data_IF_197946175597
#
_entry.id   IF_197946175597
#
_cell.length_a   1.000
_cell.length_b   1.000
_cell.length_c   1.000
_cell.angle_alpha   90.00
_cell.angle_beta   90.00
_cell.angle_gamma   90.00
#
_symmetry.space_group_name_H-M   'P 1'
#
loop_
_entity.id
_entity.type
_entity.pdbx_description
1 polymer ?
#
# COMPACT_ATOMS: atom_id res chain seq x y z
N UNK A 1 -16.85 -27.22 -31.38
CA UNK A 1 -16.28 -25.76 -30.43
C UNK A 1 -15.04 -26.63 -29.94
N UNK A 2 -13.93 -25.56 -29.56
CA UNK A 2 -13.31 -26.13 -28.89
C UNK A 2 -13.16 -25.05 -27.79
N UNK A 3 -13.20 -25.57 -26.74
CA UNK A 3 -13.08 -25.10 -25.30
C UNK A 3 -11.95 -24.51 -25.71
N UNK A 4 -12.09 -23.42 -24.60
CA UNK A 4 -11.10 -21.89 -24.18
C UNK A 4 -10.68 -22.93 -22.88
N UNK A 5 -9.35 -23.41 -23.00
CA UNK A 5 -8.93 -23.46 -21.43
C UNK A 5 -8.11 -22.21 -21.23
N UNK A 6 -9.22 -21.26 -20.37
CA UNK A 6 -8.89 -20.46 -19.65
C UNK A 6 -7.57 -20.73 -18.67
N UNK A 7 -6.13 -20.50 -19.85
CA UNK A 7 -5.05 -20.56 -18.70
C UNK A 7 -4.81 -19.78 -17.53
N UNK A 8 -4.60 -20.25 -16.49
CA UNK A 8 -4.42 -20.03 -14.76
C UNK A 8 -3.61 -18.22 -15.33
N UNK A 9 -3.74 -17.35 -14.62
CA UNK A 9 -2.49 -16.62 -14.70
C UNK A 9 -1.27 -16.88 -14.40
N UNK A 10 -0.35 -17.05 -15.18
CA UNK A 10 1.08 -17.58 -15.25
C UNK A 10 1.60 -15.90 -14.20
N UNK A 11 1.85 -16.80 -12.60
CA UNK A 11 2.59 -15.85 -11.97
C UNK A 11 4.34 -15.61 -12.34
N UNK A 12 4.63 -14.51 -12.00
CA UNK A 12 5.82 -14.28 -11.81
C UNK A 12 7.18 -14.95 -11.86
N UNK A 13 8.06 -14.07 -12.13
CA UNK A 13 9.26 -15.64 -12.33
C UNK A 13 10.00 -15.51 -10.62
N UNK A 14 10.85 -15.88 -10.27
CA UNK A 14 11.51 -16.37 -8.89
C UNK A 14 12.13 -14.93 -8.76
N UNK A 15 12.66 -14.57 -7.97
CA UNK A 15 13.92 -13.79 -7.80
C UNK A 15 14.48 -13.78 -5.92
N UNK A 16 15.70 -13.30 -5.78
CA UNK A 16 16.11 -12.85 -4.81
C UNK A 16 16.10 -11.62 -4.51
N UNK A 17 15.18 -11.57 -3.45
CA UNK A 17 14.84 -9.86 -2.83
C UNK A 17 15.77 -9.16 -1.69
N UNK A 18 15.91 -8.33 -2.07
CA UNK A 18 16.51 -7.75 -1.12
C UNK A 18 15.89 -6.36 -0.70
N UNK A 19 16.12 -6.13 1.15
CA UNK A 19 15.33 -4.87 1.28
C UNK A 19 16.69 -3.92 0.69
N UNK A 20 15.94 -2.16 1.19
CA UNK A 20 16.57 -0.49 1.21
C UNK A 20 18.09 -1.32 1.83
N UNK A 21 18.52 -1.77 2.54
CA UNK A 21 19.37 -1.37 3.67
C UNK A 21 20.37 -3.14 3.62
N UNK A 22 19.81 -3.74 2.87
CA UNK A 22 20.34 -5.02 2.50
C UNK A 22 20.40 -6.21 3.68
N UNK A 23 19.90 -5.58 5.32
CA UNK A 23 19.91 -6.84 6.20
C UNK A 23 18.61 -7.94 6.04
N UNK A 24 17.85 -7.89 5.07
CA UNK A 24 16.51 -8.35 4.84
C UNK A 24 16.85 -8.94 3.68
N UNK A 25 16.52 -10.42 3.32
CA UNK A 25 16.99 -11.02 2.18
C UNK A 25 15.94 -12.15 2.46
N UNK A 26 14.98 -12.28 0.98
CA UNK A 26 14.62 -13.69 0.65
C UNK A 26 14.36 -14.46 -0.80
N UNK A 27 14.30 -15.34 -0.88
CA UNK A 27 14.11 -16.23 -2.26
C UNK A 27 12.94 -16.54 -2.78
N UNK A 28 12.54 -15.53 -3.32
CA UNK A 28 10.49 -15.60 -3.27
C UNK A 28 10.32 -16.55 -4.56
N UNK A 29 8.85 -17.29 -4.65
CA UNK A 29 8.87 -18.32 -5.55
C UNK A 29 8.09 -17.30 -7.09
N UNK A 30 7.64 -15.82 -6.52
CA UNK A 30 7.12 -15.54 -7.82
C UNK A 30 6.97 -14.05 -7.19
N UNK A 31 7.64 -12.81 -8.16
CA UNK A 31 7.71 -11.29 -7.94
C UNK A 31 6.35 -10.96 -9.31
N UNK A 32 5.59 -10.07 -8.60
CA UNK A 32 4.68 -9.13 -9.30
C UNK A 32 4.49 -7.73 -8.98
N UNK A 33 4.06 -7.36 -10.06
CA UNK A 33 4.31 -5.91 -10.00
C UNK A 33 2.98 -5.26 -10.71
N UNK A 34 1.69 -5.78 -9.83
CA UNK A 34 0.49 -5.51 -10.30
C UNK A 34 0.49 -3.73 -10.82
N UNK A 35 -0.03 -3.20 -11.86
CA UNK A 35 -0.59 -2.05 -12.02
C UNK A 35 -1.91 -1.72 -11.80
N UNK A 36 -3.79 -2.62 -11.41
CA UNK A 36 -4.54 -2.27 -11.56
C UNK A 36 -5.16 -3.10 -9.96
N UNK A 37 -6.27 -2.49 -9.51
CA UNK A 37 -6.63 -3.54 -8.40
C UNK A 37 -7.01 -4.79 -8.94
N UNK A 38 -7.42 -5.17 -10.07
CA UNK A 38 -8.09 -6.53 -10.89
C UNK A 38 -6.89 -7.38 -10.68
N UNK A 39 -5.04 -6.46 -11.35
CA UNK A 39 -4.42 -7.76 -11.33
C UNK A 39 -3.86 -7.80 -9.83
N UNK A 40 -4.04 -7.01 -9.23
CA UNK A 40 -4.02 -7.00 -7.45
C UNK A 40 -4.61 -8.42 -6.83
N UNK A 41 -6.17 -8.13 -7.40
CA UNK A 41 -6.83 -9.51 -6.99
C UNK A 41 -7.02 -10.81 -7.71
N UNK A 42 -5.87 -10.67 -8.84
CA UNK A 42 -6.10 -12.04 -9.95
C UNK A 42 -4.62 -12.79 -9.15
N UNK A 43 -3.70 -11.89 -8.80
CA UNK A 43 -2.75 -12.47 -8.20
C UNK A 43 -2.79 -13.44 -7.15
N UNK A 44 -3.75 -12.51 -5.84
CA UNK A 44 -4.02 -13.04 -4.95
C UNK A 44 -4.64 -14.69 -5.01
N UNK A 45 -6.02 -13.98 -6.08
CA UNK A 45 -6.18 -15.53 -5.95
C UNK A 45 -5.35 -16.69 -6.58
N UNK A 46 -4.45 -15.93 -7.41
CA UNK A 46 -3.52 -17.23 -8.17
C UNK A 46 -2.73 -17.75 -6.95
N UNK A 47 -2.23 -16.89 -6.08
CA UNK A 47 -1.50 -17.47 -4.97
C UNK A 47 -1.91 -18.58 -4.05
N UNK A 48 -3.06 -17.91 -3.66
CA UNK A 48 -4.67 -19.10 -3.08
C UNK A 48 -4.54 -20.15 -3.44
N UNK A 49 -4.53 -20.29 -4.74
CA UNK A 49 -5.03 -21.48 -5.12
C UNK A 49 -3.83 -22.48 -5.44
N UNK A 50 -2.08 -21.90 -5.49
CA UNK A 50 -1.06 -22.44 -5.66
C UNK A 50 -1.02 -22.90 -3.78
N UNK A 51 -1.43 -22.44 -2.93
CA UNK A 51 -1.44 -22.83 -1.74
C UNK A 51 -0.02 -21.74 -1.49
N UNK A 52 0.11 -20.68 -1.76
CA UNK A 52 1.33 -19.78 -1.42
C UNK A 52 0.84 -18.23 -0.73
N UNK A 53 1.67 -17.98 0.37
CA UNK A 53 2.11 -16.83 1.35
C UNK A 53 2.10 -15.71 0.18
N UNK A 54 1.57 -14.81 0.16
CA UNK A 54 1.28 -13.46 -0.25
C UNK A 54 2.31 -12.15 0.83
N UNK A 55 3.14 -11.47 0.59
CA UNK A 55 3.38 -10.58 1.16
C UNK A 55 3.94 -9.55 0.36
N UNK A 56 3.77 -8.16 0.55
CA UNK A 56 3.29 -7.00 -0.24
C UNK A 56 4.76 -6.20 0.37
N UNK A 57 5.07 -5.39 -0.74
CA UNK A 57 6.72 -4.45 -0.50
C UNK A 57 5.92 -3.22 -1.12
N UNK A 58 6.51 -2.41 -0.92
CA UNK A 58 6.72 -0.58 -1.04
C UNK A 58 8.36 -0.76 -2.01
N UNK A 59 8.54 0.60 -1.42
CA UNK A 59 10.18 0.49 -1.38
C UNK A 59 11.36 0.07 -0.67
N UNK A 60 10.98 -0.66 -0.08
CA UNK A 60 11.57 -1.85 0.77
C UNK A 60 12.23 -1.18 1.92
N UNK A 61 11.59 -0.50 2.72
CA UNK A 61 12.72 0.79 3.69
C UNK A 61 12.45 -0.20 5.22
N UNK A 62 11.84 -1.21 5.24
CA UNK A 62 11.60 -1.61 6.53
C UNK A 62 13.35 -2.35 6.93
N UNK A 63 13.77 -2.32 8.29
CA UNK A 63 14.73 -3.13 8.61
C UNK A 63 14.13 -4.68 9.49
N UNK A 64 12.96 -4.32 9.53
CA UNK A 64 11.93 -5.24 10.33
C UNK A 64 11.79 -6.50 9.62
N UNK A 65 11.90 -7.63 9.71
CA UNK A 65 11.39 -8.79 8.38
C UNK A 65 10.15 -8.94 8.10
N UNK A 66 9.51 -8.13 7.98
CA UNK A 66 8.25 -8.25 7.97
C UNK A 66 7.86 -8.04 6.35
N UNK A 67 8.84 -8.09 5.30
CA UNK A 67 8.52 -8.35 3.89
C UNK A 67 9.22 -9.41 3.74
N UNK A 68 9.56 -10.33 4.02
CA UNK A 68 10.49 -11.82 3.64
C UNK A 68 9.47 -12.60 3.69
N UNK A 69 9.04 -13.58 2.13
CA UNK A 69 8.20 -14.84 2.39
C UNK A 69 9.20 -15.54 1.00
N UNK A 70 8.51 -16.72 0.98
CA UNK A 70 9.02 -17.46 0.30
C UNK A 70 7.95 -17.99 -0.79
N UNK A 71 6.96 -17.49 -1.26
CA UNK A 71 5.57 -17.57 -1.81
C UNK A 71 5.61 -16.63 -2.90
N UNK A 72 4.54 -15.52 -2.66
CA UNK A 72 4.63 -14.79 -3.97
C UNK A 72 4.43 -13.04 -2.83
N UNK A 73 5.36 -12.21 -3.87
CA UNK A 73 5.71 -11.23 -3.54
C UNK A 73 5.29 -10.33 -4.34
N UNK A 74 4.34 -9.15 -4.28
CA UNK A 74 3.58 -8.22 -4.96
C UNK A 74 4.50 -6.70 -4.32
N UNK A 75 4.95 -6.20 -5.02
CA UNK A 75 5.03 -5.15 -5.40
C UNK A 75 4.13 -3.74 -5.59
N UNK A 76 4.14 -2.72 -4.54
CA UNK A 76 2.86 -1.83 -4.87
C UNK A 76 3.68 -0.62 -5.61
N UNK A 77 4.54 -0.60 -6.29
CA UNK A 77 5.09 0.57 -7.32
C UNK A 77 4.45 0.97 -8.27
N UNK A 78 3.88 -0.21 -8.94
CA UNK A 78 2.45 0.44 -10.07
C UNK A 78 1.69 0.70 -9.59
N UNK A 79 1.01 0.49 -8.37
CA UNK A 79 -0.15 1.09 -7.68
C UNK A 79 -0.08 2.37 -7.35
N UNK A 80 0.67 3.47 -8.21
CA UNK A 80 0.65 4.70 -7.78
C UNK A 80 0.01 5.77 -8.48
N UNK A 81 -0.32 6.92 -7.78
CA UNK A 81 -0.69 8.04 -8.18
C UNK A 81 -1.70 8.61 -7.07
N UNK A 82 -2.29 10.02 -7.66
CA UNK A 82 -2.93 10.51 -7.21
C UNK A 82 -4.73 10.23 -7.26
N UNK A 83 -5.40 9.35 -6.87
CA UNK A 83 -6.88 9.62 -7.57
C UNK A 83 -7.68 10.70 -7.00
N UNK A 84 -7.97 11.89 -6.51
CA UNK A 84 -8.45 12.37 -6.35
C UNK A 84 -8.30 13.34 -4.81
N UNK A 85 -8.17 14.68 -5.51
CA UNK A 85 -7.83 16.09 -4.09
C UNK A 85 -9.11 16.86 -4.02
N UNK A 86 -9.79 16.15 -3.12
CA UNK A 86 -10.83 17.24 -2.94
C UNK A 86 -10.91 18.58 -1.42
N UNK A 87 -11.14 19.66 -2.51
CA UNK A 87 -11.08 20.89 -1.46
C UNK A 87 -11.73 21.07 -0.74
N UNK A 88 -13.38 20.57 -0.84
CA UNK A 88 -14.38 20.71 -0.57
C UNK A 88 -14.30 19.99 1.01
N UNK A 89 -13.96 18.99 0.94
CA UNK A 89 -13.70 18.45 2.45
C UNK A 89 -12.47 17.86 2.77
N UNK A 90 -11.23 18.89 2.33
CA UNK A 90 -9.53 18.85 2.59
C UNK A 90 -9.47 17.83 2.95
N UNK A 91 -9.17 16.78 1.76
CA UNK A 91 -8.82 15.00 1.83
C UNK A 91 -8.50 14.82 0.60
N UNK A 92 -7.22 14.01 0.69
CA UNK A 92 -6.66 13.76 -0.94
C UNK A 92 -6.71 11.83 -0.48
N UNK A 93 -7.10 10.85 -1.76
CA UNK A 93 -7.02 10.12 -2.33
C UNK A 93 -5.47 9.49 -2.90
N UNK A 94 -5.08 8.61 -2.75
CA UNK A 94 -3.75 8.12 -2.72
C UNK A 94 -3.73 6.48 -3.20
N UNK A 95 -2.92 6.60 -4.14
CA UNK A 95 -2.90 5.09 -4.36
C UNK A 95 -1.72 4.22 -3.48
N UNK A 96 -1.81 2.97 -3.24
CA UNK A 96 -0.93 2.06 -2.05
C UNK A 96 0.26 3.07 -2.40
N UNK A 97 0.71 2.58 -3.68
CA UNK A 97 2.48 2.49 -3.65
C UNK A 97 3.04 3.98 -4.74
N UNK A 98 2.30 4.91 -4.16
CA UNK A 98 2.54 6.35 -4.55
C UNK A 98 3.71 6.78 -3.26
N UNK A 99 4.75 7.49 -3.77
CA UNK A 99 5.67 7.72 -3.00
C UNK A 99 5.49 9.03 -2.38
N UNK A 100 5.87 9.12 -1.07
CA UNK A 100 5.29 10.51 -0.43
C UNK A 100 6.23 11.75 -1.51
N UNK A 101 7.41 11.61 -1.61
CA UNK A 101 8.17 12.96 -2.78
C UNK A 101 7.34 13.05 -3.64
N UNK A 102 6.61 11.91 -4.39
CA UNK A 102 4.98 12.86 -5.30
C UNK A 102 4.45 13.14 -4.96
N UNK A 103 3.56 13.24 -3.93
CA UNK A 103 2.87 14.10 -3.06
C UNK A 103 2.73 15.53 -2.85
N UNK A 104 3.43 15.78 -2.06
CA UNK A 104 4.37 16.81 -1.72
C UNK A 104 3.67 18.36 -2.83
N UNK A 105 4.28 18.20 -4.08
CA UNK A 105 4.24 19.33 -5.24
C UNK A 105 3.05 19.29 -5.60
N UNK A 106 2.36 18.41 -5.99
CA UNK A 106 1.06 18.34 -6.56
C UNK A 106 -0.34 18.99 -5.19
N UNK A 107 -0.22 18.61 -3.85
CA UNK A 107 -0.56 18.98 -2.65
C UNK A 107 -0.36 20.27 -2.48
N UNK A 108 1.16 21.15 -2.53
CA UNK A 108 1.03 22.58 -2.42
C UNK A 108 0.39 23.44 -3.72
N UNK A 109 0.80 22.83 -5.11
CA UNK A 109 -0.41 23.28 -6.18
C UNK A 109 -1.39 23.68 -5.79
N UNK A 110 -1.94 22.74 -5.05
CA UNK A 110 -3.74 22.91 -4.58
C UNK A 110 -4.06 23.44 -3.52
N UNK A 111 -2.56 24.50 -3.06
CA UNK A 111 -2.69 25.06 -1.37
C UNK A 111 -3.06 24.21 0.10
N UNK A 112 -2.53 22.81 -0.44
CA UNK A 112 -2.76 21.70 0.59
C UNK A 112 -1.13 21.14 1.14
N UNK A 113 -1.41 20.39 2.46
CA UNK A 113 -0.41 20.17 2.70
C UNK A 113 -0.72 18.43 3.63
N UNK A 114 0.37 17.47 3.87
CA UNK A 114 0.70 16.58 5.19
C UNK A 114 0.49 17.47 5.81
N UNK A 115 -0.12 16.99 6.97
CA UNK A 115 -0.15 17.74 8.60
C UNK A 115 1.22 17.25 9.53
N UNK A 116 2.03 15.58 8.92
CA UNK A 116 2.98 15.10 9.51
C UNK A 116 3.49 14.57 8.21
N UNK A 117 4.63 14.18 8.42
CA UNK A 117 5.77 12.73 7.21
C UNK A 117 7.16 12.32 7.58
N UNK A 118 7.56 11.48 7.24
CA UNK A 118 8.70 11.40 8.00
C UNK A 118 10.10 11.64 7.26
N UNK A 119 11.23 11.65 7.62
CA UNK A 119 12.44 11.83 6.91
C UNK A 119 12.65 11.28 5.20
N UNK A 120 12.14 10.07 5.33
CA UNK A 120 12.53 9.59 4.05
C UNK A 120 10.72 9.35 3.44
N UNK A 121 11.10 10.61 2.52
CA UNK A 121 9.95 10.71 1.40
C UNK A 121 10.12 9.68 0.34
N UNK A 122 11.02 8.87 0.23
CA UNK A 122 11.16 7.73 -0.70
C UNK A 122 9.92 6.08 -0.32
N UNK A 123 9.55 7.02 0.89
CA UNK A 123 8.67 5.49 1.03
C UNK A 123 7.43 5.65 0.33
N UNK A 124 6.87 4.91 0.19
CA UNK A 124 5.53 4.44 -0.81
C UNK A 124 4.10 4.72 0.43
N UNK A 125 3.00 5.37 0.16
CA UNK A 125 2.45 5.68 1.42
C UNK A 125 1.97 4.68 2.06
N UNK A 126 1.32 3.45 1.18
CA UNK A 126 1.21 2.32 1.88
C UNK A 126 2.18 1.45 3.33
N UNK A 127 3.23 1.67 2.78
CA UNK A 127 4.47 1.41 3.41
C UNK A 127 4.56 1.85 4.87
N UNK A 128 4.67 3.42 4.45
CA UNK A 128 4.40 4.34 5.87
C UNK A 128 3.13 4.41 6.54
N UNK A 129 2.50 4.73 6.58
CA UNK A 129 1.05 4.13 7.26
C UNK A 129 0.85 2.89 7.73
N UNK A 130 1.10 2.27 7.28
CA UNK A 130 1.09 0.49 7.60
C UNK A 130 2.45 0.21 8.61
N UNK A 131 3.21 0.93 8.10
CA UNK A 131 4.15 0.52 9.76
C UNK A 131 4.10 1.97 11.03
N UNK A 132 3.23 2.58 10.50
CA UNK A 132 3.25 3.78 12.14
C UNK A 132 4.36 4.88 11.55
N UNK A 133 4.50 5.21 10.45
CA UNK A 133 5.91 6.25 9.53
C UNK A 133 5.29 7.41 10.93
N UNK A 134 6.21 8.24 11.81
CA UNK A 134 5.82 9.30 11.87
C UNK A 134 7.01 10.56 11.54
N UNK A 135 6.85 12.01 11.94
CA UNK A 135 7.69 13.13 12.03
C UNK A 135 7.82 13.11 13.15
N UNK A 136 8.59 14.69 13.24
CA UNK A 136 9.31 15.02 14.76
C UNK A 136 7.98 15.85 15.04
N UNK A 137 7.40 16.16 16.11
CA UNK A 137 6.36 16.87 17.04
C UNK A 137 5.68 16.25 17.56
N UNK A 138 5.74 16.49 18.80
CA UNK A 138 4.42 15.86 20.11
C UNK A 138 3.29 16.15 19.75
N UNK A 139 2.60 17.39 19.60
CA UNK A 139 1.52 17.30 19.09
C UNK A 139 0.92 16.44 17.94
N UNK A 140 1.90 16.14 16.94
CA UNK A 140 1.68 15.67 15.63
C UNK A 140 1.46 13.83 16.03
N UNK A 141 0.14 13.45 14.87
CA UNK A 141 0.33 11.61 15.32
C UNK A 141 1.02 11.45 14.15
N UNK A 142 1.38 10.31 14.28
CA UNK A 142 1.78 9.71 12.78
C UNK A 142 1.01 9.69 11.38
N UNK A 143 1.49 9.12 10.37
CA UNK A 143 0.89 9.64 9.16
C UNK A 143 0.01 8.62 9.11
N UNK A 144 -0.30 7.71 10.00
CA UNK A 144 -1.78 6.62 9.61
C UNK A 144 -2.75 7.72 10.04
N UNK A 145 -2.43 8.83 11.29
CA UNK A 145 -3.77 9.31 12.21
C UNK A 145 -4.54 10.46 11.00
N UNK A 146 -4.14 11.25 10.08
CA UNK A 146 -5.21 11.67 9.34
C UNK A 146 -6.28 10.55 8.20
N UNK A 147 -5.84 9.47 8.29
CA UNK A 147 -6.49 8.58 7.52
C UNK A 147 -7.77 8.18 7.80
N UNK A 148 -8.75 8.97 6.87
CA UNK A 148 -10.38 8.69 7.00
C UNK A 148 -11.03 7.49 6.26
N UNK A 149 -10.11 7.53 4.92
CA UNK A 149 -10.60 5.95 4.28
C UNK A 149 -9.67 4.84 3.76
N UNK A 150 -9.13 3.56 3.99
CA UNK A 150 -8.66 2.72 3.03
C UNK A 150 -9.45 1.72 2.47
N UNK A 151 -8.36 1.32 1.08
CA UNK A 151 -9.23 0.26 0.21
C UNK A 151 -8.25 -0.90 0.55
N UNK A 152 -8.29 -2.14 0.95
CA UNK A 152 -7.77 -3.60 0.68
C UNK A 152 -7.96 -4.33 0.18
N UNK A 153 -7.19 -5.01 -0.49
CA UNK A 153 -7.22 -6.16 -1.10
C UNK A 153 -6.86 -7.46 -0.14
N UNK A 154 -8.15 -8.40 0.47
CA UNK A 154 -7.86 -9.17 1.51
C UNK A 154 -7.25 -10.79 0.53
N UNK A 155 -6.99 -11.32 1.60
CA UNK A 155 -6.72 -12.78 0.94
C UNK A 155 -7.63 -13.84 0.03
N UNK A 156 -8.85 -13.57 -0.14
CA UNK A 156 -9.68 -13.90 -1.05
C UNK A 156 -9.55 -13.70 -2.30
N UNK A 157 -9.04 -12.29 -2.45
CA UNK A 157 -8.96 -11.44 -3.38
C UNK A 157 -10.06 -10.79 -3.80
N UNK A 158 -10.84 -10.82 -2.68
CA UNK A 158 -12.22 -9.83 -2.48
C UNK A 158 -11.37 -8.22 -1.65
N UNK A 159 -12.13 -6.69 -2.15
CA UNK A 159 -11.82 -5.70 -1.50
C UNK A 159 -12.44 -5.28 -0.40
N UNK A 160 -11.77 -5.14 0.07
CA UNK A 160 -12.30 -4.42 1.94
C UNK A 160 -12.35 -2.85 1.47
N UNK A 161 -13.21 -2.06 1.81
CA UNK A 161 -13.11 -0.72 1.65
C UNK A 161 -13.78 -0.41 3.31
N UNK A 162 -12.78 0.16 3.92
CA UNK A 162 -12.74 0.81 5.36
C UNK A 162 -13.19 1.91 5.47
N UNK A 163 -13.79 3.38 6.01
CA UNK A 163 -14.13 3.95 6.05
C UNK A 163 -14.92 4.42 7.56
N UNK A 164 -13.86 6.07 7.91
CA UNK A 164 -14.25 6.15 9.18
C UNK A 164 -15.86 6.57 9.44
N UNK A 165 -16.89 6.92 8.58
CA UNK A 165 -17.66 7.25 8.68
C UNK A 165 -19.11 6.31 8.92
N UNK A 166 -18.50 5.29 8.25
CA UNK A 166 -19.53 3.83 8.96
C UNK A 166 -18.35 3.40 9.53
N UNK A 167 -17.40 2.91 10.05
CA UNK A 167 -16.80 2.17 11.64
C UNK A 167 -15.58 2.40 11.74
N UNK A 168 -15.31 3.33 12.43
CA UNK A 168 -13.94 3.70 12.81
C UNK A 168 -12.90 3.00 13.29
N UNK A 169 -13.73 1.60 14.49
CA UNK A 169 -13.22 1.04 15.03
C UNK A 169 -11.99 0.30 14.13
N UNK A 170 -12.83 -0.26 12.85
CA UNK A 170 -12.22 -1.42 11.92
C UNK A 170 -11.25 -0.67 11.29
N UNK A 171 -11.25 0.65 10.81
CA UNK A 171 -10.72 1.69 10.17
C UNK A 171 -9.40 2.00 11.25
N UNK A 172 -9.63 2.01 12.27
CA UNK A 172 -8.48 2.47 13.47
C UNK A 172 -7.83 1.01 13.50
N UNK A 173 -8.04 -0.32 13.16
CA UNK A 173 -7.50 -1.61 13.18
C UNK A 173 -6.89 -1.72 11.94
N UNK A 174 -7.43 -1.49 11.09
CA UNK A 174 -6.55 -1.08 9.51
C UNK A 174 -5.48 -0.53 9.14
N UNK A 175 -5.71 0.72 9.82
CA UNK A 175 -4.33 1.49 9.82
C UNK A 175 -3.15 0.16 11.07
N UNK A 176 -2.00 0.96 10.36
CA UNK A 176 -0.48 0.36 10.93
C UNK A 176 -0.25 -0.89 11.03
N UNK A 177 -1.66 -2.01 10.13
CA UNK A 177 -1.36 -3.23 9.70
C UNK A 177 -0.25 -4.13 9.35
N UNK A 178 1.22 -3.85 9.01
CA UNK A 178 1.89 -4.21 9.25
C UNK A 178 2.16 -4.92 7.28
N UNK A 179 1.26 -4.98 6.49
CA UNK A 179 0.00 -5.62 5.68
C UNK A 179 -0.11 -6.88 5.96
N UNK A 180 -0.38 -7.16 6.96
CA UNK A 180 -1.06 -8.36 7.15
C UNK A 180 -2.53 -8.57 6.81
N UNK A 181 -3.17 -7.44 6.72
CA UNK A 181 -4.61 -7.48 6.56
C UNK A 181 -4.67 -7.75 4.46
N UNK A 182 -3.90 -7.25 4.04
CA UNK A 182 -3.78 -7.73 2.54
C UNK A 182 -2.77 -6.38 1.54
N UNK A 183 -3.02 -6.69 0.78
CA UNK A 183 -2.53 -5.27 -0.67
C UNK A 183 -3.04 -3.97 -0.26
N UNK A 184 -2.79 -3.07 0.22
CA UNK A 184 -3.68 -1.83 0.18
C UNK A 184 -3.28 -0.53 -0.84
N UNK A 185 -4.40 -1.15 -1.44
CA UNK A 185 -4.94 -0.03 -2.95
C UNK A 185 -4.66 1.34 -3.11
N UNK A 186 -5.72 1.61 -1.88
CA UNK A 186 -5.74 3.33 -1.80
C UNK A 186 -5.89 3.43 -0.32
N UNK A 187 -5.62 4.75 0.32
CA UNK A 187 -5.81 5.70 1.16
C UNK A 187 -6.38 6.83 0.60
N UNK A 188 -7.07 7.36 1.97
CA UNK A 188 -8.21 8.23 1.95
C UNK A 188 -7.39 9.19 2.76
N UNK A 189 -6.57 10.96 2.86
CA UNK A 189 -6.60 11.36 3.98
C UNK A 189 -6.85 12.51 4.40
N UNK A 190 -7.00 12.97 5.45
CA UNK A 190 -6.85 14.62 5.59
C UNK A 190 -5.92 16.05 5.49
N UNK A 191 -6.49 16.55 4.59
CA UNK A 191 -5.25 17.51 4.53
C UNK A 191 -5.29 19.05 5.56
N UNK A 192 -4.22 19.17 5.64
CA UNK A 192 -3.94 20.67 6.38
C UNK A 192 -3.84 21.85 5.12
N UNK A 193 -4.15 23.03 5.34
CA UNK A 193 -3.95 24.26 4.17
C UNK A 193 -2.50 24.11 4.60
N UNK A 194 -1.58 24.42 3.24
CA UNK A 194 -0.39 24.77 3.03
C UNK A 194 0.71 25.70 3.68
N UNK A 195 1.40 25.57 4.15
CA UNK A 195 2.34 26.23 4.57
C UNK A 195 3.64 26.45 4.27
#
# INVERSE_FOLDING_TARGET
>A
MPSSETGSPTLGPSMIWRNWVSNQVCRVKHFEMPSSDHDVCSTIKAAASNDLRVRVVGTGHSYTPIVPTDGVLISAERLSGIENIDPTSGSVTLRGGTRICDVGPELRSAGWALPNQGDIDLQTISGAVSTGTHGSGDSLQCLAGPIIGMRIAIGDGSIVDFDASQDTDALNAAKVCLGMLGVVLSVTMKLVPAF
#
